data_IF_844625865811
#
_entry.id   IF_844625865811
#
_cell.length_a   1.000
_cell.length_b   1.000
_cell.length_c   1.000
_cell.angle_alpha   90.00
_cell.angle_beta   90.00
_cell.angle_gamma   90.00
#
_symmetry.space_group_name_H-M   'P 1'
#
loop_
_entity.id
_entity.type
_entity.pdbx_description
1 polymer ?
#
# COMPACT_ATOMS: atom_id res chain seq x y z
N UNK A 1 2.58 -2.85 31.74
CA UNK A 1 1.28 -3.11 30.61
C UNK A 1 2.26 -2.11 29.55
N UNK A 2 2.64 -2.64 28.61
CA UNK A 2 3.65 -2.20 27.53
C UNK A 2 2.73 -1.71 26.59
N UNK A 3 2.52 -0.22 26.03
CA UNK A 3 2.45 0.40 24.87
C UNK A 3 3.48 0.19 23.69
N UNK A 4 3.00 -0.71 22.89
CA UNK A 4 4.06 -0.70 21.86
C UNK A 4 3.05 -1.28 20.88
N UNK A 5 1.87 -0.18 20.69
CA UNK A 5 1.03 -0.23 19.54
C UNK A 5 1.23 0.74 18.40
N UNK A 6 2.00 0.53 17.31
CA UNK A 6 2.50 2.13 16.25
C UNK A 6 0.67 2.46 15.62
N UNK A 7 0.80 3.48 15.79
CA UNK A 7 -0.80 4.29 15.16
C UNK A 7 -0.50 3.95 13.86
N UNK A 8 -1.71 2.63 13.69
CA UNK A 8 -2.28 2.51 11.87
C UNK A 8 -2.87 3.70 11.20
N UNK A 9 -2.39 4.00 10.54
CA UNK A 9 -3.67 5.26 10.35
C UNK A 9 -5.32 4.79 10.06
N UNK A 10 -5.95 3.48 9.36
CA UNK A 10 -7.20 3.47 9.25
C UNK A 10 -7.46 2.51 10.55
N UNK A 11 -7.46 2.02 11.39
CA UNK A 11 -8.15 1.16 12.46
C UNK A 11 -7.73 -0.21 11.79
N UNK A 12 -8.99 -1.04 12.56
CA UNK A 12 -8.88 -2.79 12.88
C UNK A 12 -10.20 -3.22 12.27
N UNK A 13 -11.18 -2.12 11.91
CA UNK A 13 -12.65 -2.63 12.09
C UNK A 13 -12.87 -3.74 10.46
N UNK A 14 -13.77 -4.34 10.66
CA UNK A 14 -14.24 -4.90 9.44
C UNK A 14 -14.88 -4.41 8.24
N UNK A 15 -14.75 -2.81 8.48
CA UNK A 15 -15.16 -1.76 7.45
C UNK A 15 -13.83 -1.65 6.65
N UNK A 16 -13.07 -1.57 7.26
CA UNK A 16 -11.47 -1.39 7.09
C UNK A 16 -10.91 -2.41 6.08
N UNK A 17 -11.15 -3.56 7.00
CA UNK A 17 -10.72 -4.92 5.51
C UNK A 17 -11.46 -5.07 5.03
N UNK A 18 -12.37 -4.33 4.73
CA UNK A 18 -13.03 -4.67 3.44
C UNK A 18 -12.50 -4.00 2.55
N UNK A 19 -12.65 -2.67 2.90
CA UNK A 19 -11.75 -1.43 2.22
C UNK A 19 -10.26 -1.98 1.38
N UNK A 20 -9.87 -2.30 2.42
CA UNK A 20 -7.97 -2.81 1.97
C UNK A 20 -8.43 -3.95 0.47
N UNK A 21 -9.19 -5.05 1.00
CA UNK A 21 -9.69 -5.57 -0.47
C UNK A 21 -10.75 -4.93 -1.77
N UNK A 22 -11.15 -4.22 -1.47
CA UNK A 22 -11.52 -3.46 -2.56
C UNK A 22 -10.32 -2.61 -3.04
N UNK A 23 -9.54 -2.19 -2.52
CA UNK A 23 -8.75 -1.38 -2.47
C UNK A 23 -7.71 -2.49 -3.80
N UNK A 24 -7.93 -3.63 -3.61
CA UNK A 24 -6.36 -4.62 -3.99
C UNK A 24 -7.33 -4.75 -5.58
N UNK A 25 -8.58 -4.92 -5.52
CA UNK A 25 -9.37 -5.17 -6.79
C UNK A 25 -8.93 -4.28 -7.54
N UNK A 26 -9.40 -2.81 -7.59
CA UNK A 26 -9.27 -1.68 -7.91
C UNK A 26 -7.78 -1.59 -8.60
N UNK A 27 -6.75 -1.72 -7.38
CA UNK A 27 -5.83 -1.22 -8.10
C UNK A 27 -4.84 -2.52 -8.85
N UNK A 28 -5.22 -3.97 -8.55
CA UNK A 28 -4.88 -4.88 -9.31
C UNK A 28 -4.14 -4.80 -10.65
N UNK A 29 -5.04 -4.08 -11.36
CA UNK A 29 -4.76 -4.48 -13.03
C UNK A 29 -3.44 -3.02 -12.91
N UNK A 30 -3.24 -1.99 -12.69
CA UNK A 30 -2.07 -1.18 -12.66
C UNK A 30 -0.91 -1.67 -11.76
N UNK A 31 -1.15 -2.17 -10.47
CA UNK A 31 -0.07 -2.71 -9.72
C UNK A 31 0.43 -4.06 -10.49
N UNK A 32 0.35 -4.76 -10.94
CA UNK A 32 0.56 -5.90 -11.19
C UNK A 32 0.95 -5.92 -12.63
N UNK A 33 0.52 -5.08 -13.56
CA UNK A 33 0.44 -5.01 -15.06
C UNK A 33 2.25 -5.28 -15.66
N UNK A 34 3.52 -4.90 -14.61
CA UNK A 34 4.66 -5.30 -15.15
C UNK A 34 5.49 -6.11 -14.13
N UNK A 35 4.26 -6.85 -13.10
CA UNK A 35 4.90 -7.65 -12.12
C UNK A 35 5.60 -9.19 -12.99
N UNK A 36 6.51 -9.29 -12.84
CA UNK A 36 6.39 -11.03 -12.93
C UNK A 36 7.32 -11.78 -12.21
N UNK A 37 6.76 -12.35 -11.20
CA UNK A 37 7.34 -13.49 -10.40
C UNK A 37 6.94 -14.90 -10.88
N UNK A 38 7.17 -15.30 -12.03
CA UNK A 38 6.75 -16.65 -12.82
C UNK A 38 8.33 -17.57 -12.14
N UNK A 39 9.22 -16.90 -11.94
CA UNK A 39 10.26 -17.75 -11.92
C UNK A 39 10.34 -17.66 -10.58
N UNK A 40 9.77 -17.03 -9.53
CA UNK A 40 10.00 -16.97 -8.20
C UNK A 40 9.34 -18.13 -7.09
N UNK A 41 9.89 -19.22 -6.31
CA UNK A 41 9.51 -20.12 -6.03
C UNK A 41 8.60 -19.52 -4.77
N UNK A 42 10.03 -19.17 -3.75
CA UNK A 42 9.73 -18.70 -2.03
C UNK A 42 9.70 -17.12 -2.32
N UNK A 43 8.45 -16.71 -1.91
CA UNK A 43 8.32 -15.05 -2.00
C UNK A 43 8.04 -14.33 -0.85
N UNK A 44 8.91 -13.72 -0.08
CA UNK A 44 8.29 -13.27 1.02
C UNK A 44 7.85 -11.61 0.52
N UNK A 45 6.70 -11.79 1.82
CA UNK A 45 5.60 -10.84 1.58
C UNK A 45 5.56 -9.55 2.56
N UNK A 46 6.03 -8.78 2.70
CA UNK A 46 6.21 -7.07 3.72
C UNK A 46 4.81 -6.61 4.01
N UNK A 47 4.50 -6.40 4.92
CA UNK A 47 3.26 -5.79 5.43
C UNK A 47 1.66 -6.43 4.57
N UNK A 48 1.49 -7.77 4.57
CA UNK A 48 0.99 -8.38 3.72
C UNK A 48 -1.17 -7.96 4.82
N UNK A 49 -0.87 -6.99 5.49
CA UNK A 49 -2.31 -6.76 5.59
C UNK A 49 -2.95 -8.03 5.76
N UNK A 50 -4.03 -7.58 5.43
CA UNK A 50 -5.34 -8.31 5.25
C UNK A 50 -5.51 -9.63 3.96
N UNK A 51 -4.11 -9.33 4.35
CA UNK A 51 -3.65 -10.72 2.87
C UNK A 51 -4.36 -10.78 1.33
N UNK A 52 -4.96 -9.54 1.03
CA UNK A 52 -5.25 -8.80 -0.40
C UNK A 52 -4.44 -8.90 -1.27
N UNK A 53 -2.81 -8.20 -1.04
CA UNK A 53 -2.32 -8.52 -1.92
C UNK A 53 -1.65 -10.44 -2.14
N UNK A 54 -1.57 -10.76 -0.99
CA UNK A 54 -1.33 -12.08 -1.52
C UNK A 54 -2.20 -13.11 -1.92
N UNK A 55 -3.46 -12.80 -1.80
CA UNK A 55 -4.93 -13.31 -2.75
C UNK A 55 -4.06 -13.32 -4.09
N UNK A 56 -3.79 -11.62 -4.55
CA UNK A 56 -3.31 -11.26 -5.74
C UNK A 56 -2.71 -11.94 -6.68
N UNK A 57 -1.27 -12.40 -5.29
CA UNK A 57 -0.15 -12.97 -5.99
C UNK A 57 -0.05 -14.58 -5.97
N UNK A 58 -1.04 -15.11 -5.47
CA UNK A 58 -1.14 -16.65 -5.03
C UNK A 58 -1.88 -17.01 -6.30
N UNK A 59 -3.21 -16.03 -6.61
CA UNK A 59 -4.04 -16.66 -8.07
C UNK A 59 -3.13 -16.54 -9.12
N UNK A 60 -2.10 -15.07 -9.48
CA UNK A 60 -1.65 -14.99 -10.73
C UNK A 60 -0.30 -15.97 -11.43
N UNK A 61 0.50 -16.16 -9.94
CA UNK A 61 1.44 -17.00 -9.88
C UNK A 61 1.37 -18.41 -9.24
N UNK A 62 1.04 -19.40 -10.23
CA UNK A 62 0.64 -20.81 -9.04
C UNK A 62 1.42 -21.47 -8.56
N UNK A 63 2.90 -21.11 -8.96
CA UNK A 63 4.23 -21.83 -8.13
C UNK A 63 4.69 -21.28 -7.13
N UNK A 64 4.15 -20.10 -6.62
CA UNK A 64 4.81 -19.53 -5.39
C UNK A 64 4.13 -20.34 -4.43
N UNK A 65 5.00 -19.89 -2.99
CA UNK A 65 4.63 -20.19 -1.71
C UNK A 65 5.34 -18.67 -1.09
N UNK A 66 4.20 -18.14 0.01
CA UNK A 66 4.69 -16.88 0.02
C UNK A 66 4.79 -17.05 1.75
N UNK A 67 5.80 -16.49 2.13
CA UNK A 67 6.20 -16.15 3.62
C UNK A 67 5.56 -14.79 3.96
N UNK A 68 4.33 -14.58 4.27
CA UNK A 68 3.85 -12.99 4.76
C UNK A 68 4.10 -12.71 6.12
N UNK A 69 4.34 -11.11 6.40
CA UNK A 69 4.64 -10.45 7.65
C UNK A 69 3.99 -9.51 7.82
N UNK A 70 3.48 -8.97 9.17
CA UNK A 70 3.26 -7.97 9.34
C UNK A 70 3.15 -8.04 11.26
N UNK A 71 2.88 -6.55 11.62
CA UNK A 71 2.94 -5.92 13.13
C UNK A 71 1.79 -6.77 13.76
N UNK A 72 1.07 -6.07 12.73
CA UNK A 72 -0.70 -6.26 13.28
C UNK A 72 -1.34 -7.93 13.26
N UNK A 73 -1.41 -7.87 14.65
CA UNK A 73 -1.77 -9.84 14.98
C UNK A 73 -3.76 -9.31 14.41
N UNK A 74 -4.00 -8.47 14.07
CA UNK A 74 -5.73 -8.59 14.20
C UNK A 74 -5.81 -8.43 12.33
N UNK A 75 -4.77 -7.67 11.63
CA UNK A 75 -4.66 -7.61 10.10
C UNK A 75 -4.13 -9.33 9.59
N UNK A 76 -3.38 -10.01 10.44
CA UNK A 76 -2.54 -11.45 10.18
C UNK A 76 -4.15 -12.14 10.63
N UNK A 77 -5.35 -12.25 11.37
CA UNK A 77 -6.15 -12.66 11.53
C UNK A 77 -7.55 -12.71 10.50
N UNK A 78 -7.47 -11.43 9.87
CA UNK A 78 -8.31 -11.11 8.83
C UNK A 78 -7.93 -11.63 7.77
N UNK A 79 -6.66 -11.69 7.05
CA UNK A 79 -5.95 -12.32 6.05
C UNK A 79 -5.63 -13.70 5.99
N UNK A 80 -5.74 -14.70 7.27
CA UNK A 80 -6.03 -15.88 7.27
C UNK A 80 -7.38 -16.29 7.18
N UNK A 81 -8.36 -15.34 7.96
CA UNK A 81 -9.93 -15.48 7.39
C UNK A 81 -10.45 -15.26 6.03
N UNK A 82 -9.28 -14.52 5.25
CA UNK A 82 -9.78 -13.90 3.89
C UNK A 82 -8.87 -15.26 2.82
N UNK A 83 -7.73 -15.54 2.83
CA UNK A 83 -6.94 -16.66 2.40
C UNK A 83 -7.82 -18.41 2.44
N UNK A 84 -8.08 -18.62 4.05
CA UNK A 84 -8.60 -19.81 4.03
C UNK A 84 -9.76 -19.97 3.06
N UNK A 85 -10.50 -18.77 2.50
CA UNK A 85 -11.55 -19.04 1.39
C UNK A 85 -11.38 -19.27 0.11
N UNK A 86 -9.87 -19.12 -0.30
CA UNK A 86 -9.92 -19.17 -1.66
C UNK A 86 -8.89 -20.88 -1.76
N UNK A 87 -9.49 -21.27 -2.34
CA UNK A 87 -8.96 -23.08 -2.68
C UNK A 87 -7.60 -22.96 -3.34
N UNK A 88 -7.16 -22.27 -4.12
CA UNK A 88 -6.15 -22.18 -4.77
C UNK A 88 -4.75 -21.69 -3.82
N UNK A 89 -5.33 -21.06 -2.78
CA UNK A 89 -4.38 -20.47 -1.70
C UNK A 89 -3.70 -21.52 -0.59
N UNK A 90 -4.29 -22.54 -0.56
CA UNK A 90 -4.06 -23.47 0.45
C UNK A 90 -2.80 -24.33 0.13
N UNK A 91 -2.06 -24.14 1.31
CA UNK A 91 -1.38 -24.99 1.68
C UNK A 91 0.08 -24.05 1.06
N UNK A 92 -0.03 -22.79 0.86
CA UNK A 92 0.91 -21.73 -0.49
C UNK A 92 1.10 -20.48 0.69
N UNK A 93 0.81 -19.96 1.44
CA UNK A 93 1.34 -19.31 2.42
C UNK A 93 1.20 -19.59 3.68
N UNK A 94 2.58 -19.05 4.51
CA UNK A 94 2.17 -18.62 6.07
C UNK A 94 2.09 -17.53 6.53
N UNK A 95 2.07 -17.09 8.06
CA UNK A 95 1.85 -15.88 8.30
C UNK A 95 2.33 -15.52 9.56
N UNK A 96 3.10 -14.70 9.45
CA UNK A 96 3.98 -14.69 10.64
C UNK A 96 3.98 -13.10 11.24
N UNK A 97 3.52 -12.98 12.33
CA UNK A 97 4.11 -11.67 13.51
C UNK A 97 5.01 -11.16 13.15
N UNK A 98 5.76 -10.12 12.78
CA UNK A 98 7.18 -10.14 12.39
C UNK A 98 7.28 -8.68 12.76
N UNK A 99 8.39 -7.88 12.82
CA UNK A 99 9.00 -6.75 12.82
C UNK A 99 9.85 -6.89 11.65
N UNK A 100 9.52 -6.25 10.58
CA UNK A 100 10.13 -5.84 9.31
C UNK A 100 11.66 -5.25 9.59
N UNK A 101 11.58 -5.03 10.25
CA UNK A 101 13.52 -4.30 10.82
C UNK A 101 13.98 -5.23 11.55
N UNK A 102 13.49 -6.18 11.81
CA UNK A 102 14.62 -7.40 12.44
C UNK A 102 13.52 -9.06 12.36
N UNK A 103 13.69 -9.53 11.19
CA UNK A 103 13.08 -10.43 10.84
C UNK A 103 13.65 -12.06 10.97
N UNK A 104 13.00 -12.79 11.43
CA UNK A 104 13.25 -14.45 12.32
C UNK A 104 13.92 -15.18 11.49
N UNK A 105 14.04 -14.77 9.97
CA UNK A 105 14.29 -15.70 8.69
C UNK A 105 16.23 -15.84 8.48
N UNK A 106 16.42 -17.03 8.09
CA UNK A 106 17.41 -17.31 7.80
C UNK A 106 18.24 -16.14 7.02
N UNK A 107 19.31 -16.21 6.44
CA UNK A 107 19.97 -15.18 5.41
C UNK A 107 19.79 -16.02 4.27
N UNK A 108 19.42 -15.13 2.97
CA UNK A 108 19.18 -16.23 1.56
C UNK A 108 18.33 -17.53 1.70
N UNK A 109 17.39 -16.74 1.98
CA UNK A 109 16.12 -17.87 2.35
C UNK A 109 15.06 -17.80 1.48
N UNK A 110 15.13 -16.39 0.19
CA UNK A 110 14.45 -15.88 -0.28
C UNK A 110 14.58 -16.07 -2.05
N UNK A 111 13.62 -16.36 -2.79
CA UNK A 111 13.83 -16.28 -4.78
C UNK A 111 13.16 -14.74 -4.67
N UNK A 112 12.23 -14.26 -4.05
CA UNK A 112 12.16 -12.71 -4.04
C UNK A 112 11.18 -12.09 -3.14
N UNK A 113 10.67 -10.66 -3.02
CA UNK A 113 10.54 -9.85 -2.49
C UNK A 113 9.19 -9.33 -2.89
N UNK A 114 8.30 -8.69 -2.17
CA UNK A 114 7.09 -7.74 -2.94
C UNK A 114 6.91 -7.19 -1.54
N UNK A 115 6.66 -5.91 -1.50
CA UNK A 115 6.57 -5.15 -0.53
C UNK A 115 5.12 -3.89 -1.53
N UNK A 116 3.84 -3.87 -0.63
CA UNK A 116 2.88 -2.77 -1.51
C UNK A 116 2.31 -1.73 -0.33
N UNK A 117 2.59 -0.55 -0.42
CA UNK A 117 2.15 0.21 0.39
C UNK A 117 2.14 0.29 2.07
N UNK A 118 3.68 -0.04 2.29
CA UNK A 118 4.15 -0.08 3.80
C UNK A 118 5.50 0.32 3.96
N UNK A 119 6.08 1.02 3.13
CA UNK A 119 7.10 2.13 3.50
C UNK A 119 6.86 3.55 3.98
N UNK A 120 5.68 3.93 3.50
CA UNK A 120 5.31 5.07 3.51
C UNK A 120 4.22 5.25 5.20
N UNK A 121 4.60 3.65 5.60
CA UNK A 121 4.68 3.48 6.82
C UNK A 121 5.32 3.59 8.69
N UNK A 122 6.71 3.26 8.09
CA UNK A 122 7.31 2.93 8.77
C UNK A 122 8.60 4.07 8.74
N UNK A 123 8.98 4.27 10.20
CA UNK A 123 10.27 5.15 10.12
C UNK A 123 11.51 5.51 9.73
N UNK A 124 12.22 3.77 9.92
CA UNK A 124 12.88 3.61 9.00
C UNK A 124 13.18 2.61 7.79
N UNK A 125 12.76 3.12 6.52
CA UNK A 125 12.56 2.46 5.36
C UNK A 125 13.70 1.85 4.56
N UNK A 126 14.65 2.25 4.99
CA UNK A 126 16.25 1.86 4.73
C UNK A 126 16.85 0.53 5.76
N UNK A 127 16.26 0.64 6.97
CA UNK A 127 16.27 -0.96 7.75
C UNK A 127 15.47 -1.91 7.45
N UNK A 128 14.50 -1.43 7.30
CA UNK A 128 13.22 -2.68 6.42
C UNK A 128 13.71 -3.10 4.99
N UNK A 129 14.53 -2.29 4.28
CA UNK A 129 15.11 -2.82 2.89
C UNK A 129 16.49 -3.78 2.93
N UNK A 130 17.29 -3.12 3.68
CA UNK A 130 18.41 -3.71 4.40
C UNK A 130 17.87 -5.17 4.83
N UNK A 131 16.86 -5.42 5.85
CA UNK A 131 16.44 -6.75 5.96
C UNK A 131 16.17 -7.70 5.42
N UNK A 132 15.50 -6.84 4.49
CA UNK A 132 14.73 -7.95 3.07
C UNK A 132 15.93 -8.15 2.39
N UNK A 133 16.94 -7.37 2.20
CA UNK A 133 18.01 -7.96 1.13
C UNK A 133 18.73 -8.95 1.77
N UNK A 134 19.10 -8.97 3.50
CA UNK A 134 19.85 -9.87 4.14
C UNK A 134 18.87 -11.64 3.55
N UNK A 135 17.55 -11.36 4.05
CA UNK A 135 16.68 -12.79 3.83
C UNK A 135 16.54 -13.33 2.35
N UNK A 136 16.97 -12.11 1.26
CA UNK A 136 16.81 -12.59 -0.36
C UNK A 136 18.31 -13.52 -0.72
N UNK A 137 18.22 -14.43 -1.83
CA UNK A 137 19.44 -15.10 -2.54
C UNK A 137 19.82 -13.98 -3.34
N UNK A 138 21.40 -13.72 -3.17
CA UNK A 138 21.90 -12.97 -4.57
C UNK A 138 21.34 -13.43 -5.65
N UNK A 139 21.18 -12.58 -6.38
CA UNK A 139 20.15 -12.38 -7.63
C UNK A 139 18.78 -12.48 -7.61
N UNK A 140 17.95 -12.36 -6.47
CA UNK A 140 16.77 -12.46 -6.48
C UNK A 140 16.02 -10.91 -6.50
N UNK A 141 14.55 -10.92 -7.16
CA UNK A 141 13.99 -9.94 -7.55
C UNK A 141 12.89 -9.35 -5.96
N UNK A 142 13.04 -8.26 -5.92
CA UNK A 142 12.59 -7.32 -5.15
C UNK A 142 11.21 -6.50 -5.99
N UNK A 143 9.95 -6.15 -5.76
CA UNK A 143 8.95 -5.10 -6.23
C UNK A 143 8.63 -4.52 -5.16
N UNK A 144 8.75 -2.98 -5.44
CA UNK A 144 8.04 -2.36 -4.18
C UNK A 144 7.08 -1.36 -4.71
N UNK A 145 5.92 -0.94 -4.03
CA UNK A 145 5.11 0.01 -4.51
C UNK A 145 4.69 0.55 -3.85
N UNK A 146 5.15 2.17 -3.90
CA UNK A 146 4.73 3.25 -2.95
C UNK A 146 4.35 4.22 -3.13
N UNK A 147 3.04 4.67 -2.73
CA UNK A 147 2.29 6.39 -2.91
C UNK A 147 3.28 7.40 -2.60
N UNK A 148 2.45 8.66 -4.00
CA UNK A 148 3.22 10.17 -4.09
C UNK A 148 2.41 10.58 -3.93
N UNK A 149 2.19 10.80 -2.71
CA UNK A 149 0.74 11.75 -2.47
C UNK A 149 0.82 12.93 -2.87
N UNK A 150 1.96 13.96 -3.46
CA UNK A 150 2.06 15.39 -4.24
C UNK A 150 1.45 15.47 -5.58
N UNK A 151 1.41 14.05 -6.05
CA UNK A 151 0.86 13.96 -7.09
C UNK A 151 -1.20 13.66 -7.80
N UNK A 152 -1.65 13.64 -6.29
CA UNK A 152 -3.13 13.71 -6.15
C UNK A 152 -3.86 14.88 -7.12
N UNK A 153 -4.66 15.08 -7.73
CA UNK A 153 -5.33 15.70 -8.77
C UNK A 153 -6.75 15.70 -9.00
N UNK A 154 -7.72 16.41 -8.41
CA UNK A 154 -8.75 16.35 -8.77
C UNK A 154 -9.46 17.58 -9.89
N UNK A 155 -10.57 17.69 -10.84
CA UNK A 155 -10.81 18.75 -11.35
C UNK A 155 -12.50 18.08 -10.74
N UNK A 156 -13.68 19.03 -10.36
CA UNK A 156 -13.46 20.24 -10.19
C UNK A 156 -13.00 20.17 -9.19
N UNK A 157 -11.52 21.90 -9.29
CA UNK A 157 -11.01 22.05 -7.71
C UNK A 157 -12.09 21.99 -6.59
N UNK A 158 -11.62 21.64 -5.62
CA UNK A 158 -11.99 21.38 -4.14
C UNK A 158 -11.55 21.76 -2.93
N UNK A 159 -11.29 22.78 -2.57
CA UNK A 159 -10.58 23.59 -1.43
C UNK A 159 -10.56 22.85 -0.35
N UNK A 160 -11.52 22.26 -0.31
CA UNK A 160 -11.58 21.54 1.39
C UNK A 160 -10.72 20.40 1.19
N UNK A 161 -11.41 19.51 0.20
CA UNK A 161 -10.31 18.33 -0.18
C UNK A 161 -9.09 18.71 0.07
N UNK A 162 -8.68 19.69 -0.89
CA UNK A 162 -7.28 19.82 -0.65
C UNK A 162 -6.60 20.23 0.39
N UNK A 163 -7.59 20.96 1.60
CA UNK A 163 -6.71 21.01 3.06
C UNK A 163 -6.93 20.04 3.44
N UNK A 164 -8.07 19.14 3.91
CA UNK A 164 -7.94 18.04 4.20
C UNK A 164 -6.66 17.25 3.72
N UNK A 165 -6.29 17.45 2.82
CA UNK A 165 -5.17 16.19 1.82
C UNK A 165 -4.05 16.72 2.26
N UNK A 166 -3.60 18.04 2.07
CA UNK A 166 -2.43 18.42 2.93
C UNK A 166 -2.03 18.16 4.55
N UNK A 167 -3.66 18.40 5.50
CA UNK A 167 -3.24 18.04 6.72
C UNK A 167 -3.04 16.72 7.05
N UNK A 168 -3.69 15.52 5.81
CA UNK A 168 -3.64 14.34 5.94
C UNK A 168 -2.03 13.89 5.84
N UNK A 169 -1.16 14.62 4.65
CA UNK A 169 0.16 14.36 4.69
C UNK A 169 1.26 14.83 5.82
N UNK A 170 0.76 16.45 6.17
CA UNK A 170 1.46 16.30 7.22
C UNK A 170 1.14 15.54 8.63
N UNK A 171 0.38 15.27 8.76
CA UNK A 171 -0.54 13.82 9.91
C UNK A 171 1.02 13.10 9.71
N UNK A 172 0.31 12.49 8.65
CA UNK A 172 1.35 10.84 7.99
C UNK A 172 2.76 11.59 8.12
N UNK A 173 3.37 12.44 8.14
CA UNK A 173 4.84 12.79 8.41
C UNK A 173 5.13 12.50 9.92
N UNK A 174 4.40 13.32 10.59
CA UNK A 174 4.52 13.34 11.63
C UNK A 174 4.53 12.59 12.73
N UNK A 175 3.57 11.62 12.39
CA UNK A 175 3.46 10.13 12.66
C UNK A 175 4.68 9.26 12.16
N UNK A 176 5.69 9.90 11.84
CA UNK A 176 7.16 9.08 11.23
C UNK A 176 7.05 8.18 9.91
N UNK A 177 5.42 8.53 9.29
CA UNK A 177 5.63 8.19 7.97
C UNK A 177 6.22 9.06 7.28
N UNK A 178 6.35 8.29 5.52
CA UNK A 178 6.94 9.60 4.37
C UNK A 178 5.51 9.22 3.28
N UNK A 179 4.70 10.38 3.50
CA UNK A 179 3.79 10.45 2.07
C UNK A 179 3.95 10.35 0.76
N UNK A 180 5.84 10.47 0.43
CA UNK A 180 6.24 11.32 -0.81
C UNK A 180 7.37 9.94 -0.66
N UNK A 181 7.19 8.89 -0.13
CA UNK A 181 8.73 7.92 -0.19
C UNK A 181 8.54 7.28 -1.62
N UNK A 182 7.47 7.22 -1.87
CA UNK A 182 7.77 6.39 -3.85
C UNK A 182 8.36 6.97 -4.69
N UNK A 183 9.18 8.47 -4.72
CA UNK A 183 9.57 8.90 -4.91
C UNK A 183 10.69 9.36 -5.09
N UNK A 184 11.68 8.34 -3.75
CA UNK A 184 12.76 8.33 -3.35
C UNK A 184 13.26 6.91 -3.17
N UNK A 185 12.24 5.82 -3.70
CA UNK A 185 12.76 4.69 -3.81
C UNK A 185 13.92 4.02 -4.37
N UNK A 186 13.84 4.66 -5.32
CA UNK A 186 15.73 4.25 -6.38
C UNK A 186 16.84 4.64 -5.23
N UNK A 187 16.89 5.84 -4.73
CA UNK A 187 17.88 6.21 -4.05
C UNK A 187 18.05 5.70 -2.83
N UNK A 188 17.01 4.96 -1.74
CA UNK A 188 16.68 4.13 -0.71
C UNK A 188 17.30 2.79 -1.28
N UNK A 189 16.84 2.25 -2.65
CA UNK A 189 17.71 0.95 -2.70
C UNK A 189 18.75 0.61 -3.19
N UNK A 190 19.36 2.22 -3.69
CA UNK A 190 20.89 2.08 -3.97
C UNK A 190 21.75 2.25 -2.70
N UNK A 191 21.18 2.58 -1.83
CA UNK A 191 21.91 2.68 -0.72
C UNK A 191 21.70 1.56 0.09
N UNK A 192 21.07 0.94 -0.03
CA UNK A 192 20.91 -0.53 0.49
C UNK A 192 21.85 -1.82 -0.02
N UNK A 193 22.13 -1.62 -1.06
CA UNK A 193 23.11 -2.24 -2.08
C UNK A 193 22.43 -2.81 -3.37
N UNK A 194 21.15 -2.32 -3.16
CA UNK A 194 20.12 -3.54 -4.40
C UNK A 194 21.02 -2.53 -5.78
N UNK A 195 21.03 -3.45 -6.98
CA UNK A 195 21.18 -3.22 -8.54
C UNK A 195 20.24 -3.34 -9.33
N UNK A 196 20.37 -3.42 -10.40
CA UNK A 196 19.48 -3.51 -11.61
C UNK A 196 17.88 -2.96 -11.48
N UNK A 197 18.09 -1.13 -10.71
CA UNK A 197 17.42 -0.90 -10.12
C UNK A 197 16.62 0.26 -11.08
N UNK A 198 15.03 -0.14 -11.41
CA UNK A 198 14.09 0.53 -12.14
C UNK A 198 13.05 0.91 -11.54
N UNK A 199 13.10 2.06 -11.70
CA UNK A 199 11.48 3.02 -11.10
C UNK A 199 10.89 3.34 -12.15
N UNK A 200 9.45 2.72 -12.23
CA UNK A 200 8.22 3.47 -13.24
C UNK A 200 7.43 3.96 -12.15
N UNK A 201 6.93 5.26 -13.08
CA UNK A 201 5.43 5.78 -12.41
C UNK A 201 4.15 5.23 -13.15
N UNK A 202 3.22 4.77 -12.31
CA UNK A 202 2.36 4.32 -12.41
C UNK A 202 1.28 5.33 -12.14
N UNK A 203 0.12 5.46 -12.97
CA UNK A 203 -0.83 6.79 -13.39
C UNK A 203 -2.45 5.63 -13.25
N UNK A 204 -3.07 6.71 -12.43
CA UNK A 204 -4.75 6.25 -12.61
C UNK A 204 -5.09 7.60 -12.77
N UNK A 205 -5.68 7.93 -14.52
CA UNK A 205 -6.04 9.00 -15.02
C UNK A 205 -6.92 8.69 -15.45
N UNK A 206 -8.14 9.25 -14.88
CA UNK A 206 -9.57 8.78 -15.03
C UNK A 206 -10.42 9.80 -14.97
N UNK A 207 -10.92 10.10 -16.14
CA UNK A 207 -11.82 10.76 -16.82
C UNK A 207 -12.71 10.72 -17.65
N UNK A 208 -13.52 11.53 -18.78
CA UNK A 208 -14.82 11.21 -19.28
C UNK A 208 -14.81 10.20 -20.32
N UNK A 209 -13.46 9.89 -20.65
CA UNK A 209 -13.32 8.68 -21.51
C UNK A 209 -14.17 7.27 -20.71
N UNK A 210 -14.01 7.07 -19.51
CA UNK A 210 -14.34 6.08 -18.75
C UNK A 210 -15.10 6.24 -17.66
N UNK A 211 -16.54 7.23 -17.83
CA UNK A 211 -17.49 7.87 -16.82
C UNK A 211 -17.86 6.63 -15.52
N UNK A 212 -18.26 5.72 -15.86
CA UNK A 212 -18.16 4.46 -14.56
C UNK A 212 -17.35 4.01 -14.08
N UNK A 213 -16.02 3.97 -14.53
CA UNK A 213 -14.86 3.85 -13.97
C UNK A 213 -14.39 5.07 -13.09
N UNK A 214 -14.74 5.99 -13.50
CA UNK A 214 -14.18 7.53 -12.77
C UNK A 214 -15.18 7.12 -11.78
N UNK A 215 -16.57 7.32 -11.90
CA UNK A 215 -17.17 7.74 -10.41
C UNK A 215 -16.97 6.38 -9.17
N UNK A 216 -16.59 5.06 -10.08
CA UNK A 216 -16.48 4.05 -8.75
C UNK A 216 -15.41 4.35 -7.88
N UNK A 217 -14.06 5.06 -8.97
CA UNK A 217 -12.85 4.93 -8.46
C UNK A 217 -13.01 6.74 -7.07
N UNK A 218 -13.48 7.22 -7.89
CA UNK A 218 -13.92 8.60 -6.67
C UNK A 218 -14.58 7.80 -5.07
N UNK A 219 -15.39 7.17 -5.60
CA UNK A 219 -16.03 6.75 -4.85
C UNK A 219 -15.33 6.02 -3.27
N UNK A 220 -14.54 5.42 -4.14
CA UNK A 220 -13.51 4.39 -3.28
C UNK A 220 -12.65 5.49 -2.98
N UNK A 221 -11.87 6.38 -3.51
CA UNK A 221 -10.81 7.39 -3.21
C UNK A 221 -11.56 8.23 -2.41
N UNK A 222 -12.87 8.17 -1.89
CA UNK A 222 -13.59 8.89 -1.18
C UNK A 222 -13.32 8.34 0.41
N UNK A 223 -13.90 7.24 0.57
CA UNK A 223 -13.74 6.03 1.60
C UNK A 223 -12.42 5.67 1.86
N UNK A 224 -11.38 5.82 0.83
CA UNK A 224 -10.20 5.67 1.18
C UNK A 224 -9.81 7.15 2.32
N UNK A 225 -9.80 8.05 1.41
CA UNK A 225 -9.55 9.58 2.11
C UNK A 225 -9.84 9.70 3.49
N UNK A 226 -11.20 9.66 3.34
CA UNK A 226 -11.86 9.65 4.82
C UNK A 226 -11.71 8.69 6.05
N UNK A 227 -11.54 7.96 5.63
CA UNK A 227 -11.06 7.41 6.91
C UNK A 227 -10.49 7.45 7.91
N UNK A 228 -9.57 8.30 7.25
CA UNK A 228 -8.70 9.07 8.57
C UNK A 228 -9.01 10.26 9.44
N UNK A 229 -10.34 10.45 8.87
CA UNK A 229 -11.29 11.68 9.59
C UNK A 229 -11.26 12.29 10.97
N UNK A 230 -11.94 10.52 11.75
CA UNK A 230 -12.03 11.09 13.21
C UNK A 230 -10.67 11.32 13.89
N UNK A 231 -9.59 10.96 13.45
CA UNK A 231 -8.62 10.61 13.88
C UNK A 231 -8.09 12.05 13.20
N UNK A 232 -7.92 12.26 12.31
CA UNK A 232 -7.44 13.99 11.94
C UNK A 232 -8.14 15.18 12.84
N UNK A 233 -8.91 14.87 13.23
CA UNK A 233 -10.25 15.75 13.54
C UNK A 233 -9.66 15.76 15.35
N UNK A 234 -9.76 14.71 15.73
CA UNK A 234 -8.85 14.18 17.35
C UNK A 234 -7.83 15.02 17.77
N UNK A 235 -7.19 14.65 16.66
CA UNK A 235 -5.36 15.08 16.56
C UNK A 235 -5.14 16.50 16.30
N UNK A 236 -6.45 17.17 15.87
CA UNK A 236 -6.57 18.57 15.28
C UNK A 236 -6.02 19.00 14.17
N UNK A 237 -5.53 17.99 13.07
CA UNK A 237 -4.86 18.39 11.83
C UNK A 237 -6.33 19.18 10.78
N UNK A 238 -7.65 18.62 11.31
CA UNK A 238 -8.45 19.13 10.31
C UNK A 238 -9.91 19.27 11.71
N UNK A 239 -10.86 20.42 11.33
CA UNK A 239 -11.96 20.81 11.92
C UNK A 239 -13.06 19.44 11.34
N UNK A 240 -13.88 19.47 11.97
CA UNK A 240 -15.41 18.91 11.44
C UNK A 240 -15.82 19.58 10.19
N UNK A 241 -16.02 20.76 10.21
CA UNK A 241 -16.21 21.32 9.02
C UNK A 241 -15.75 21.16 7.85
N UNK A 242 -14.41 21.16 7.66
CA UNK A 242 -13.53 20.66 7.23
C UNK A 242 -13.82 19.59 6.31
N UNK A 243 -13.94 18.65 7.14
CA UNK A 243 -14.25 17.01 6.75
C UNK A 243 -15.45 16.84 6.32
N UNK A 244 -16.38 17.77 6.85
CA UNK A 244 -17.93 17.70 5.94
C UNK A 244 -18.22 18.54 4.29
N UNK A 245 -17.36 19.43 4.15
CA UNK A 245 -17.34 19.83 3.03
C UNK A 245 -16.84 19.43 2.16
N UNK A 246 -15.06 18.70 2.33
CA UNK A 246 -14.56 17.98 1.37
C UNK A 246 -15.47 16.76 1.09
N UNK A 247 -16.04 15.90 2.18
CA UNK A 247 -17.21 14.78 1.47
C UNK A 247 -18.33 15.55 0.85
N UNK A 248 -18.83 16.73 0.41
CA UNK A 248 -20.03 17.21 0.22
C UNK A 248 -19.26 17.59 -1.37
N UNK A 249 -18.01 18.29 -1.75
CA UNK A 249 -17.30 18.28 -2.54
C UNK A 249 -16.59 16.58 -3.19
N UNK A 250 -16.56 15.91 -2.87
CA UNK A 250 -16.03 14.65 -3.04
C UNK A 250 -17.26 13.84 -3.69
N UNK A 251 -18.54 14.32 -3.26
CA UNK A 251 -19.59 14.13 -3.83
C UNK A 251 -20.01 14.50 -4.88
N UNK A 252 -19.71 16.16 -5.44
CA UNK A 252 -20.22 16.41 -6.42
C UNK A 252 -19.31 16.67 -7.10
N UNK A 253 -17.91 16.02 -6.91
CA UNK A 253 -17.21 15.78 -7.80
C UNK A 253 -17.37 14.25 -8.95
N UNK A 254 -17.54 13.22 -7.79
CA UNK A 254 -18.35 12.21 -8.14
C UNK A 254 -19.15 11.90 -9.41
N UNK A 255 -19.90 12.98 -9.19
CA UNK A 255 -21.39 13.00 -10.12
C UNK A 255 -21.12 14.13 -11.72
N UNK A 256 -19.63 14.68 -11.42
CA UNK A 256 -19.53 15.65 -12.81
C UNK A 256 -19.66 15.16 -13.68
N UNK A 257 -19.62 15.40 -15.10
CA UNK A 257 -19.70 14.85 -16.28
C UNK A 257 -18.12 15.17 -16.54
N UNK A 258 -18.01 16.54 -15.77
CA UNK A 258 -16.35 16.47 -16.50
C UNK A 258 -15.35 16.48 -15.45
N UNK A 259 -16.14 15.85 -14.20
CA UNK A 259 -14.20 15.67 -13.34
C UNK A 259 -13.46 15.02 -14.08
N UNK A 260 -11.96 15.08 -13.34
CA UNK A 260 -11.03 14.66 -13.79
C UNK A 260 -10.56 14.08 -12.47
N UNK A 261 -10.01 12.57 -12.56
CA UNK A 261 -9.12 12.36 -11.26
C UNK A 261 -8.01 11.77 -11.44
N UNK A 262 -7.12 12.39 -10.80
CA UNK A 262 -5.34 11.98 -11.35
C UNK A 262 -4.49 11.37 -10.06
N UNK A 263 -4.14 10.68 -10.12
CA UNK A 263 -3.33 10.07 -9.30
C UNK A 263 -1.90 9.41 -9.64
N UNK A 264 -1.10 9.76 -9.28
CA UNK A 264 0.65 8.49 -9.69
C UNK A 264 0.78 8.15 -8.38
N UNK A 265 1.94 6.93 -8.59
CA UNK A 265 2.58 5.66 -7.31
C UNK A 265 3.80 5.69 -8.26
N UNK A 266 4.57 5.41 -7.28
CA UNK A 266 5.78 4.62 -7.74
C UNK A 266 6.01 3.28 -7.44
N UNK A 267 6.72 2.36 -8.73
CA UNK A 267 6.59 0.86 -8.79
C UNK A 267 8.34 1.04 -9.36
N UNK A 268 9.32 0.22 -8.42
CA UNK A 268 10.37 -0.09 -8.33
C UNK A 268 10.92 -1.68 -8.64
N UNK A 269 11.69 -1.80 -9.47
CA UNK A 269 12.09 -3.42 -9.30
C UNK A 269 13.42 -3.73 -9.61
N UNK A 270 14.18 -4.25 -8.75
CA UNK A 270 15.60 -4.24 -8.04
C UNK A 270 16.31 -5.85 -7.93
N UNK A 271 17.20 -6.31 -7.83
CA UNK A 271 17.88 -7.02 -7.49
C UNK A 271 19.14 -7.01 -6.38
N UNK A 272 18.53 -8.17 -5.20
CA UNK A 272 19.05 -8.12 -3.81
C UNK A 272 20.60 -8.84 -4.69
N UNK A 273 22.11 -8.38 -4.15
CA UNK A 273 23.24 -9.07 -4.49
C UNK A 273 24.09 -8.45 -2.94
#
# INVERSE_FOLDING_TARGET
MSKTEFPYLHGFDTTEQNRLRKQAEFTEHTVYKDINLSQVKKLIEVGSGVGAQTEILLRRFPKINIDCIDLSTNQLEAAEQSLAKCAYAKDRYTLHHMNATDMEFETASFDGAFLCWILEHVPDPGKVLSEVRRVLRPGSVIYITEVLNSSFFLEPYSPNVWKYWMAFNDYQYDMKGDPFIGAKLGNILMQQGYRDIKVTTKTWHLDNRRPGKRKEFIEFWTDLLLSASDQLVKDKYVDEETVKKATEELKTVRNDPNAVFYYSFIQAKAKAF
#
